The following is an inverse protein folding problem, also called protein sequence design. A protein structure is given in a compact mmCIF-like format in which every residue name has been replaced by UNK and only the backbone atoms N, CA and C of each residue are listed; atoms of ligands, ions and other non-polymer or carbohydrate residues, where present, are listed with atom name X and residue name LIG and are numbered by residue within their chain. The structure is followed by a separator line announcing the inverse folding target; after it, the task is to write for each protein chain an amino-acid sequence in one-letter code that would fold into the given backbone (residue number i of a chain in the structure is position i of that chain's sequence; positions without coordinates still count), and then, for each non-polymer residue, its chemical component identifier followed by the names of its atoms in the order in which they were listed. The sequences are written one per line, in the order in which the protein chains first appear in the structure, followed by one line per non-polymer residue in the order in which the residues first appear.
data_IF_852517832304
#
_entry.id   IF_852517832304
#
_cell.length_a   1.000
_cell.length_b   1.000
_cell.length_c   1.000
_cell.angle_alpha   90.00
_cell.angle_beta   90.00
_cell.angle_gamma   90.00
#
_symmetry.space_group_name_H-M   'P 1'
#
loop_
_entity.id
_entity.type
_entity.pdbx_description
1 polymer ?
#
# COMPACT_ATOMS: atom_id res chain seq x y z
N UNK A 1 -9.75 7.32 7.39
CA UNK A 1 -9.77 5.92 8.40
C UNK A 1 -8.11 5.83 8.30
N UNK A 2 -7.13 6.44 8.21
CA UNK A 2 -5.80 5.91 8.81
C UNK A 2 -5.30 6.64 9.87
N UNK A 3 -5.81 8.40 10.49
CA UNK A 3 -5.89 8.36 11.60
C UNK A 3 -6.72 7.74 12.89
N UNK A 4 -7.80 6.92 12.17
CA UNK A 4 -8.98 6.49 12.80
C UNK A 4 -8.28 5.37 13.19
N UNK A 5 -7.34 4.37 12.42
CA UNK A 5 -6.41 3.22 12.74
C UNK A 5 -5.87 3.38 13.70
N UNK A 6 -4.63 4.64 13.76
CA UNK A 6 -3.41 5.51 14.22
C UNK A 6 -4.36 4.99 15.77
N UNK A 7 -5.49 5.96 16.11
CA UNK A 7 -6.13 6.14 17.77
C UNK A 7 -6.61 4.94 17.82
N UNK A 8 -7.09 3.98 17.28
CA UNK A 8 -8.07 2.62 18.00
C UNK A 8 -6.78 1.90 18.16
N UNK A 9 -5.22 1.89 17.53
CA UNK A 9 -4.19 1.02 18.02
C UNK A 9 -3.51 2.03 19.10
N UNK A 10 -3.69 2.89 19.39
CA UNK A 10 -2.65 4.04 19.99
C UNK A 10 -1.44 3.73 19.44
N UNK A 11 -1.15 4.27 18.98
CA UNK A 11 0.23 4.32 17.76
C UNK A 11 0.06 5.53 17.23
N UNK A 12 1.32 6.54 17.33
CA UNK A 12 1.59 7.66 17.06
C UNK A 12 2.23 7.33 15.13
N UNK A 13 1.54 8.09 14.29
CA UNK A 13 1.91 7.74 12.83
C UNK A 13 3.06 8.80 12.52
N UNK A 14 3.67 9.75 13.58
CA UNK A 14 4.27 10.56 13.25
C UNK A 14 5.84 9.97 14.15
N UNK A 15 5.37 8.59 14.45
CA UNK A 15 6.56 7.85 14.99
C UNK A 15 8.13 7.32 14.53
N UNK A 16 9.00 7.12 14.73
CA UNK A 16 10.03 6.71 13.83
C UNK A 16 9.97 5.28 14.19
N UNK A 17 9.61 4.81 15.36
CA UNK A 17 9.95 3.39 15.52
C UNK A 17 9.14 2.51 14.55
N UNK A 18 8.42 2.82 13.50
CA UNK A 18 7.93 1.65 12.66
C UNK A 18 7.26 1.01 12.79
N UNK A 19 6.45 0.92 14.11
CA UNK A 19 5.45 0.33 15.02
C UNK A 19 4.26 -0.17 13.96
N UNK A 20 3.74 0.61 13.01
CA UNK A 20 2.84 0.43 12.34
C UNK A 20 2.91 -0.34 10.80
N UNK A 21 2.10 -1.30 10.56
CA UNK A 21 1.89 -1.80 9.13
C UNK A 21 0.72 -1.30 8.87
N UNK A 22 0.49 -0.80 7.91
CA UNK A 22 -0.54 -0.42 6.89
C UNK A 22 -1.39 -1.58 5.34
N UNK A 23 -2.02 -2.16 5.37
CA UNK A 23 -2.41 -2.82 4.60
C UNK A 23 -3.51 -2.69 3.48
N UNK A 24 -3.48 -1.55 2.67
CA UNK A 24 -4.73 -1.14 1.85
C UNK A 24 -4.82 -2.27 0.61
N UNK A 25 -6.98 -2.64 0.56
CA UNK A 25 -7.23 -3.35 -0.34
C UNK A 25 -7.49 -2.90 -1.92
N UNK A 26 -6.45 -1.84 -1.96
CA UNK A 26 -7.19 -0.96 -3.27
C UNK A 26 -5.65 -0.11 -3.25
N UNK A 27 -5.64 0.58 -4.56
CA UNK A 27 -4.44 1.29 -4.79
C UNK A 27 -5.16 2.87 -5.16
N UNK A 28 -4.40 3.78 -5.87
CA UNK A 28 -5.02 4.98 -5.93
C UNK A 28 -4.49 5.88 -4.79
N UNK A 29 -5.71 6.52 -4.88
CA UNK A 29 -5.82 8.53 -3.97
C UNK A 29 -6.15 8.14 -2.52
N UNK A 30 -6.89 6.57 -2.47
CA UNK A 30 -7.32 5.94 -1.30
C UNK A 30 -5.74 5.57 -0.52
N UNK A 31 -5.10 4.58 -0.94
CA UNK A 31 -3.66 4.45 -0.55
C UNK A 31 -2.66 5.53 -0.71
N UNK A 32 -2.73 6.64 -1.52
CA UNK A 32 -1.91 7.85 -1.53
C UNK A 32 -2.23 8.25 0.07
N UNK A 33 -3.61 8.50 0.95
CA UNK A 33 -3.91 9.02 1.99
C UNK A 33 -4.05 8.31 3.26
N UNK A 34 -4.27 7.32 2.68
CA UNK A 34 -3.53 6.32 3.86
C UNK A 34 -2.15 6.45 4.30
N UNK A 35 -1.17 6.47 3.22
CA UNK A 35 0.23 6.76 3.17
C UNK A 35 1.03 8.32 3.81
N UNK A 36 0.04 9.28 4.00
CA UNK A 36 0.16 10.38 4.42
C UNK A 36 -0.36 10.72 5.78
N UNK A 37 -1.64 9.76 5.91
CA UNK A 37 -2.61 10.14 7.47
C UNK A 37 -1.73 9.17 8.01
N UNK A 38 -0.93 8.38 7.79
CA UNK A 38 0.13 7.10 8.91
C UNK A 38 1.27 6.93 9.02
N UNK A 39 1.87 8.08 7.71
CA UNK A 39 3.11 7.64 7.71
C UNK A 39 3.75 6.62 7.10
N UNK A 40 3.45 5.14 6.68
CA UNK A 40 3.53 3.98 5.99
C UNK A 40 3.82 4.30 4.56
N UNK A 41 4.84 4.01 3.95
CA UNK A 41 4.98 4.42 2.79
C UNK A 41 5.52 2.60 2.17
N UNK A 42 5.67 2.41 0.49
CA UNK A 42 6.46 1.25 -0.17
C UNK A 42 7.61 1.44 -0.09
N UNK A 43 8.45 2.33 0.02
CA UNK A 43 9.45 2.34 0.10
C UNK A 43 9.88 2.39 1.70
N UNK A 44 9.60 2.61 2.24
CA UNK A 44 9.80 2.28 4.18
C UNK A 44 9.10 0.80 4.46
N UNK A 45 8.62 0.04 3.59
CA UNK A 45 8.20 -1.44 3.18
C UNK A 45 6.59 -1.74 4.44
N UNK A 46 6.36 -0.88 4.82
CA UNK A 46 5.73 -0.74 6.31
C UNK A 46 3.97 -0.59 5.68
N UNK A 47 3.65 -0.36 4.39
CA UNK A 47 2.59 -0.71 3.42
C UNK A 47 2.61 -1.36 2.47
N UNK A 48 1.66 -1.76 2.12
CA UNK A 48 1.28 -3.41 1.31
C UNK A 48 0.44 -3.28 0.82
N UNK A 49 0.16 -3.59 -0.27
CA UNK A 49 -1.64 -3.01 -1.38
C UNK A 49 -1.20 -5.02 -1.53
N UNK A 50 -2.65 -5.56 -1.10
CA UNK A 50 -3.54 -6.78 -1.27
C UNK A 50 -4.94 -6.21 -2.35
N UNK A 51 -4.35 -6.22 -3.12
CA UNK A 51 -5.76 -6.01 -4.12
C UNK A 51 -6.62 -6.43 -4.34
N UNK A 52 -7.79 -6.30 -3.64
CA UNK A 52 -9.45 -6.41 -3.53
C UNK A 52 -10.41 -5.69 -4.05
N UNK A 53 -9.90 -4.43 -4.68
CA UNK A 53 -10.85 -3.72 -5.38
C UNK A 53 -12.10 -2.63 -4.50
N UNK A 54 -11.49 -3.12 -3.20
CA UNK A 54 -11.90 -2.22 -2.07
C UNK A 54 -11.37 -0.92 -1.20
N UNK A 55 -12.08 -0.61 -1.06
CA UNK A 55 -11.60 0.65 -0.08
C UNK A 55 -11.60 0.75 0.99
N UNK A 56 -10.45 -0.22 1.55
CA UNK A 56 -10.49 -0.55 2.64
C UNK A 56 -8.93 -0.63 3.46
N UNK A 57 -8.75 -0.41 4.62
CA UNK A 57 -7.23 -0.48 5.29
C UNK A 57 -7.59 -1.56 6.50
N UNK A 58 -6.63 -2.43 6.51
CA UNK A 58 -5.77 -2.93 7.96
C UNK A 58 -5.02 -2.74 8.54
N UNK A 59 -4.78 -1.79 9.48
CA UNK A 59 -3.59 -1.54 10.12
C UNK A 59 -3.30 -2.45 11.55
N UNK A 60 -2.20 -2.28 11.40
CA UNK A 60 -1.33 -3.61 12.62
C UNK A 60 -0.31 -2.69 13.22
N UNK A 61 -0.08 -2.88 14.71
CA UNK A 61 0.86 -2.80 15.88
C UNK A 61 1.43 -3.97 15.89
N UNK A 62 2.87 -3.72 15.07
CA UNK A 62 3.75 -4.81 14.73
C UNK A 62 4.27 -5.20 16.10
N UNK A 63 4.00 -4.69 17.14
CA UNK A 63 4.22 -5.06 18.62
C UNK A 63 3.96 -5.83 19.34
N UNK A 64 2.33 -5.35 19.33
CA UNK A 64 1.36 -6.06 20.07
C UNK A 64 0.78 -7.29 19.36
N UNK A 65 0.62 -7.59 17.79
CA UNK A 65 -0.15 -7.84 16.86
C UNK A 65 -1.60 -7.31 16.64
N UNK A 66 -2.12 -6.32 17.77
CA UNK A 66 -3.47 -5.27 17.49
C UNK A 66 -3.47 -5.48 16.29
N UNK A 67 -4.53 -5.33 15.27
CA UNK A 67 -5.36 -5.27 14.10
C UNK A 67 -6.64 -4.75 14.09
N UNK A 68 -6.80 -3.95 13.17
CA UNK A 68 -8.42 -3.41 13.09
C UNK A 68 -8.16 -3.30 11.59
N UNK A 69 -9.19 -3.46 10.75
CA UNK A 69 -9.82 -3.54 9.84
C UNK A 69 -10.92 -2.30 9.55
N UNK A 70 -10.56 -0.80 8.94
CA UNK A 70 -11.62 0.36 8.24
C UNK A 70 -11.56 0.17 6.66
N UNK A 71 -12.99 0.40 7.10
CA UNK A 71 -13.90 0.71 5.53
C UNK A 71 -15.03 1.83 5.84
N UNK A 72 -15.06 2.08 4.41
CA UNK A 72 -16.76 2.99 4.68
C UNK A 72 -17.82 2.43 5.16
N UNK A 73 -18.73 3.17 5.78
CA UNK A 73 -19.51 2.88 6.52
C UNK A 73 -20.73 2.68 5.02
N UNK A 74 -21.67 1.60 5.13
CA UNK A 74 -21.77 1.15 3.64
C UNK A 74 -23.26 2.52 3.13
N UNK A 75 -23.74 3.35 4.04
CA UNK A 75 -24.51 4.63 4.20
C UNK A 75 -23.64 5.75 4.21
N UNK A 76 -22.56 6.06 4.55
CA UNK A 76 -21.77 6.86 4.53
C UNK A 76 -21.97 7.95 3.31
N UNK A 77 -22.27 7.46 1.99
CA UNK A 77 -22.23 8.37 0.70
C UNK A 77 -23.64 8.73 0.74
N UNK A 78 -24.65 8.41 1.46
CA UNK A 78 -26.20 8.64 1.22
C UNK A 78 -26.42 9.38 2.64
N UNK A 79 -26.09 9.74 3.42
CA UNK A 79 -25.67 10.15 4.96
C UNK A 79 -24.80 11.80 4.38
N UNK A 80 -23.86 11.58 3.69
CA UNK A 80 -23.20 12.81 3.61
C UNK A 80 -24.25 14.01 3.01
N UNK A 81 -24.78 14.26 1.93
CA UNK A 81 -26.11 15.13 1.99
C UNK A 81 -26.81 15.39 3.13
N UNK A 82 -26.90 14.86 4.14
CA UNK A 82 -27.59 15.98 5.60
C UNK A 82 -27.12 16.56 6.23
N UNK A 83 -25.14 16.37 6.11
CA UNK A 83 -24.50 17.28 6.82
C UNK A 83 -23.81 18.48 5.92
N UNK A 84 -24.29 18.31 4.60
CA UNK A 84 -23.63 19.46 3.19
C UNK A 84 -24.48 19.94 2.93
N UNK A 85 -26.21 20.38 3.11
CA UNK A 85 -27.31 20.72 2.62
C UNK A 85 -27.33 21.96 1.42
N UNK A 86 -25.84 22.82 1.53
CA UNK A 86 -26.03 23.89 0.97
C UNK A 86 -24.81 23.48 -0.17
N UNK A 87 -24.67 22.23 -0.34
CA UNK A 87 -23.37 21.81 -1.70
C UNK A 87 -24.29 22.22 -2.84
N UNK A 88 -22.89 22.54 -4.14
CA UNK A 88 -23.46 22.92 -5.01
C UNK A 88 -23.17 21.72 -5.87
N UNK A 89 -22.93 20.72 -5.64
CA UNK A 89 -22.73 19.40 -6.33
C UNK A 89 -22.54 18.06 -5.54
N UNK A 90 -23.29 17.13 -6.18
CA UNK A 90 -22.86 15.97 -5.40
C UNK A 90 -21.87 15.36 -4.69
N UNK A 91 -20.49 15.76 -6.03
CA UNK A 91 -18.79 15.91 -5.29
C UNK A 91 -18.79 16.52 -3.91
N UNK A 92 -19.26 18.29 -4.11
CA UNK A 92 -19.21 19.10 -3.11
C UNK A 92 -19.82 18.26 -1.71
N UNK A 93 -21.25 18.24 -1.85
CA UNK A 93 -21.97 17.12 -0.63
C UNK A 93 -21.37 16.00 0.07
N UNK A 94 -20.44 15.51 -0.73
CA UNK A 94 -19.83 14.24 -0.19
C UNK A 94 -18.43 14.73 0.19
N UNK A 95 -17.75 15.51 -0.65
CA UNK A 95 -16.48 16.06 0.18
C UNK A 95 -16.67 16.68 1.72
N UNK A 96 -17.71 17.82 1.77
CA UNK A 96 -18.11 18.36 2.89
C UNK A 96 -18.89 17.74 4.18
N UNK A 97 -19.39 17.02 3.24
CA UNK A 97 -20.41 15.69 4.68
C UNK A 97 -19.32 14.74 5.04
N UNK A 98 -18.45 14.21 4.75
CA UNK A 98 -17.12 13.37 4.81
C UNK A 98 -16.40 14.15 5.91
N UNK A 99 -16.59 15.45 6.00
CA UNK A 99 -15.47 16.23 7.26
C UNK A 99 -16.16 16.59 8.01
N UNK A 100 -17.88 16.79 8.10
CA UNK A 100 -18.26 17.22 9.01
C UNK A 100 -19.26 15.89 9.72
N UNK A 101 -19.59 14.46 9.10
CA UNK A 101 -20.02 13.72 9.76
C UNK A 101 -19.62 12.87 10.91
N UNK A 102 -19.93 12.48 12.22
CA UNK A 102 -19.33 11.49 12.75
C UNK A 102 -18.67 10.41 12.49
N UNK A 103 -17.66 10.15 13.13
CA UNK A 103 -16.34 9.56 12.54
C UNK A 103 -17.77 7.59 12.67
N UNK A 104 -18.21 7.54 13.53
CA UNK A 104 -19.16 6.10 13.35
C UNK A 104 -20.07 6.13 12.20
N UNK A 105 -20.68 6.96 11.82
CA UNK A 105 -21.08 7.37 10.47
C UNK A 105 -20.71 7.18 9.54
N UNK A 106 -19.15 7.33 9.40
CA UNK A 106 -18.42 7.74 8.37
C UNK A 106 -17.61 6.20 8.25
N UNK A 107 -17.15 5.61 9.29
CA UNK A 107 -16.23 4.59 9.14
C UNK A 107 -16.53 3.39 9.67
N UNK A 108 -16.81 2.28 9.43
CA UNK A 108 -16.94 1.07 10.14
C UNK A 108 -15.69 0.65 10.51
N UNK A 109 -15.12 0.38 11.82
CA UNK A 109 -13.77 -0.25 12.11
C UNK A 109 -13.94 -1.67 12.75
N UNK A 110 -13.16 -2.74 12.79
CA UNK A 110 -13.31 -4.06 13.40
C UNK A 110 -12.16 -4.88 13.75
N UNK A 111 -12.06 -5.02 14.92
CA UNK A 111 -11.10 -5.62 15.02
C UNK A 111 -10.81 -7.21 14.83
N UNK A 112 -9.50 -7.32 13.81
CA UNK A 112 -9.36 -8.11 12.63
C UNK A 112 -7.79 -9.04 13.28
N UNK A 113 -7.58 -9.93 13.05
CA UNK A 113 -6.64 -10.98 13.32
C UNK A 113 -6.23 -11.74 11.70
N UNK A 114 -4.70 -11.60 11.11
CA UNK A 114 -4.31 -11.58 10.51
C UNK A 114 -3.97 -13.02 10.01
N UNK A 115 -4.36 -13.73 8.63
CA UNK A 115 -3.84 -15.30 8.10
C UNK A 115 -2.46 -15.45 7.95
N UNK A 116 -1.76 -14.24 7.16
CA UNK A 116 -0.56 -14.34 7.07
C UNK A 116 0.63 -13.88 8.07
N UNK A 117 1.45 -14.40 8.88
CA UNK A 117 2.31 -13.72 9.75
C UNK A 117 2.69 -12.40 9.34
N UNK A 118 3.03 -11.75 10.44
CA UNK A 118 3.27 -10.04 10.27
C UNK A 118 4.68 -10.06 8.96
N UNK A 119 5.77 -11.09 10.03
CA UNK A 119 6.86 -11.18 8.95
C UNK A 119 6.37 -11.05 8.19
N UNK A 120 5.85 -11.98 7.26
CA UNK A 120 5.40 -12.34 5.69
C UNK A 120 5.04 -10.73 4.80
N UNK A 121 4.38 -10.12 5.71
CA UNK A 121 4.31 -8.63 4.79
C UNK A 121 5.31 -7.97 4.94
N UNK A 122 6.26 -8.06 6.20
CA UNK A 122 7.23 -6.99 6.12
C UNK A 122 8.39 -7.64 5.27
N UNK A 123 8.62 -8.92 5.40
CA UNK A 123 9.33 -9.55 4.42
C UNK A 123 11.16 -9.33 4.98
N UNK A 124 12.27 -10.40 4.29
CA UNK A 124 13.28 -9.89 5.10
C UNK A 124 14.25 -8.89 4.44
N UNK A 125 14.69 -7.83 4.96
CA UNK A 125 14.97 -6.49 3.90
C UNK A 125 16.77 -6.80 4.29
N UNK A 126 17.20 -6.65 2.56
CA UNK A 126 18.66 -6.87 2.34
C UNK A 126 19.04 -8.30 1.78
N UNK A 127 18.16 -9.39 1.74
CA UNK A 127 18.39 -10.77 0.99
C UNK A 127 18.36 -10.42 -0.36
N UNK A 128 19.77 -11.10 -0.98
CA UNK A 128 19.32 -10.83 -2.23
C UNK A 128 19.87 -12.16 -3.04
N UNK A 129 19.45 -12.44 -4.31
CA UNK A 129 19.39 -14.24 -4.77
C UNK A 129 19.32 -13.42 -6.30
N UNK A 130 20.27 -14.06 -7.11
CA UNK A 130 20.18 -14.16 -8.75
C UNK A 130 19.25 -15.28 -9.15
N UNK A 131 18.42 -14.85 -10.38
CA UNK A 131 17.66 -15.52 -10.96
C UNK A 131 18.52 -16.99 -11.71
N UNK A 132 18.10 -18.17 -11.39
CA UNK A 132 18.98 -18.88 -11.84
C UNK A 132 18.43 -19.25 -13.35
N UNK A 133 17.72 -18.52 -14.01
CA UNK A 133 17.60 -18.85 -15.45
C UNK A 133 18.07 -17.26 -15.99
N UNK A 134 17.67 -16.05 -15.77
CA UNK A 134 17.63 -14.74 -16.51
C UNK A 134 18.81 -14.69 -15.85
N UNK A 135 19.40 -14.34 -14.74
CA UNK A 135 20.17 -13.51 -14.36
C UNK A 135 20.02 -12.51 -12.92
N UNK A 136 18.83 -11.91 -13.26
CA UNK A 136 18.63 -11.02 -12.90
C UNK A 136 18.29 -10.98 -11.16
N UNK A 137 18.77 -9.90 -10.82
CA UNK A 137 18.92 -9.81 -8.78
C UNK A 137 17.63 -9.83 -8.33
N UNK A 138 16.68 -11.08 -7.22
CA UNK A 138 15.62 -10.68 -6.97
C UNK A 138 15.68 -10.85 -5.43
N UNK A 139 15.54 -9.59 -5.09
CA UNK A 139 15.25 -8.89 -3.31
C UNK A 139 13.78 -9.45 -2.27
N UNK A 140 14.70 -9.54 -1.30
CA UNK A 140 13.86 -9.71 -0.38
C UNK A 140 12.98 -11.21 -0.25
N UNK A 141 13.63 -12.87 -0.73
CA UNK A 141 13.52 -13.96 -0.78
C UNK A 141 12.14 -13.75 -1.39
N UNK A 142 11.97 -12.75 -2.97
CA UNK A 142 10.67 -12.76 -3.95
C UNK A 142 10.86 -13.77 -4.69
N UNK A 143 11.93 -14.53 -4.45
CA UNK A 143 12.03 -15.53 -5.73
C UNK A 143 11.15 -16.84 -5.29
N UNK A 144 10.38 -17.58 -6.65
CA UNK A 144 9.72 -18.98 -6.39
C UNK A 144 11.03 -19.79 -6.75
N UNK A 145 10.73 -21.29 -5.85
CA UNK A 145 11.40 -22.60 -5.93
C UNK A 145 10.53 -23.29 -6.56
N UNK A 146 11.27 -23.64 -8.20
CA UNK A 146 10.32 -24.50 -8.52
C UNK A 146 11.37 -25.61 -8.97
N UNK A 147 10.95 -26.79 -8.60
CA UNK A 147 12.34 -27.99 -8.22
C UNK A 147 12.74 -27.46 -7.54
N UNK A 148 14.60 -27.88 -7.90
CA UNK A 148 15.66 -27.54 -6.88
C UNK A 148 15.79 -25.86 -7.59
N UNK A 149 15.54 -25.26 -8.20
CA UNK A 149 15.83 -23.75 -8.76
C UNK A 149 15.39 -22.82 -8.28
N UNK A 150 16.06 -21.45 -8.23
CA UNK A 150 15.44 -20.05 -7.70
C UNK A 150 15.09 -19.31 -8.83
N UNK A 151 14.37 -18.82 -8.76
CA UNK A 151 13.62 -18.27 -10.07
C UNK A 151 12.63 -16.54 -9.51
N UNK A 152 13.34 -15.68 -10.72
CA UNK A 152 12.13 -14.84 -10.57
C UNK A 152 10.99 -15.26 -11.10
N UNK A 153 9.49 -14.46 -10.58
CA UNK A 153 8.43 -14.92 -11.16
C UNK A 153 7.96 -14.74 -12.63
N UNK A 154 9.03 -14.20 -13.37
CA UNK A 154 8.93 -14.20 -14.97
C UNK A 154 8.93 -15.70 -15.26
N UNK A 155 10.45 -15.96 -15.02
CA UNK A 155 11.18 -16.86 -14.92
C UNK A 155 10.22 -18.58 -14.93
N UNK A 156 9.58 -18.38 -13.33
CA UNK A 156 8.91 -19.39 -12.94
C UNK A 156 7.54 -19.49 -13.25
N UNK A 157 6.75 -19.13 -14.68
CA UNK A 157 5.35 -18.68 -15.26
C UNK A 157 4.83 -17.78 -15.05
N UNK A 158 4.74 -16.80 -14.71
CA UNK A 158 4.30 -15.83 -13.96
C UNK A 158 4.60 -14.60 -14.46
N UNK A 159 4.61 -14.35 -15.52
CA UNK A 159 5.02 -12.98 -16.41
C UNK A 159 4.09 -12.25 -16.98
N UNK A 160 4.07 -10.81 -16.47
CA UNK A 160 3.19 -9.36 -16.21
C UNK A 160 3.52 -9.12 -18.19
N UNK A 161 4.05 -9.28 -19.16
CA UNK A 161 4.56 -8.94 -19.86
C UNK A 161 5.65 -10.09 -20.66
N UNK A 162 5.79 -9.88 -22.16
CA UNK A 162 6.45 -10.67 -23.19
C UNK A 162 7.51 -9.80 -23.80
N UNK A 163 8.14 -10.13 -24.18
CA UNK A 163 9.17 -9.54 -25.47
C UNK A 163 8.79 -9.04 -26.70
N UNK A 164 8.35 -8.09 -27.32
CA UNK A 164 8.33 -7.54 -28.69
C UNK A 164 9.17 -8.38 -29.39
N UNK A 165 8.76 -8.63 -30.71
CA UNK A 165 10.00 -9.36 -31.49
C UNK A 165 10.26 -8.02 -32.70
N UNK A 166 10.36 -6.76 -32.10
CA UNK A 166 11.07 -5.10 -32.61
C UNK A 166 11.85 -5.17 -31.33
N UNK A 167 12.65 -6.15 -30.91
CA UNK A 167 13.71 -5.66 -30.03
C UNK A 167 14.82 -5.08 -30.79
N UNK A 168 14.25 -3.38 -31.22
CA UNK A 168 14.66 -2.89 -31.14
C UNK A 168 15.59 -2.16 -30.25
N UNK A 169 17.20 -2.75 -29.65
CA UNK A 169 17.28 -2.54 -28.44
C UNK A 169 17.19 -0.52 -28.47
N UNK A 170 16.34 -0.34 -27.34
CA UNK A 170 16.31 0.60 -26.81
C UNK A 170 17.96 1.54 -26.59
N UNK A 171 18.39 2.49 -27.53
CA UNK A 171 20.09 2.48 -27.57
C UNK A 171 20.12 3.33 -25.90
N UNK A 172 21.28 2.67 -25.29
CA UNK A 172 21.16 3.47 -23.91
C UNK A 172 21.17 4.82 -24.32
N UNK A 173 20.45 5.56 -23.08
CA UNK A 173 20.45 7.03 -22.84
C UNK A 173 21.53 7.21 -23.10
N UNK A 174 22.02 8.35 -23.90
CA UNK A 174 22.77 9.12 -23.72
C UNK A 174 22.66 10.10 -22.67
N UNK A 175 23.75 9.51 -21.95
CA UNK A 175 24.05 9.96 -20.45
C UNK A 175 24.99 11.34 -20.35
N UNK A 176 25.50 11.62 -21.48
CA UNK A 176 26.50 12.86 -21.79
C UNK A 176 25.21 13.73 -21.59
N UNK A 177 24.48 14.38 -21.00
CA UNK A 177 23.26 15.42 -20.74
C UNK A 177 22.82 15.28 -19.83
N UNK A 178 23.18 14.80 -18.69
CA UNK A 178 22.39 14.66 -16.96
C UNK A 178 23.41 15.27 -16.51
N UNK A 179 23.07 16.80 -16.20
CA UNK A 179 23.77 17.92 -15.30
C UNK A 179 23.43 17.26 -14.39
N UNK A 180 24.21 16.48 -12.95
CA UNK A 180 24.02 16.16 -12.16
C UNK A 180 23.99 17.57 -11.28
N UNK A 181 22.49 18.12 -10.73
CA UNK A 181 22.25 18.89 -10.37
C UNK A 181 23.28 19.03 -8.61
N UNK A 182 24.55 18.90 -8.27
CA UNK A 182 25.29 19.04 -7.09
C UNK A 182 24.25 20.02 -6.05
N UNK A 183 23.69 19.27 -5.03
CA UNK A 183 22.71 20.15 -3.79
C UNK A 183 23.94 20.52 -2.93
N UNK A 184 23.71 22.09 -3.65
CA UNK A 184 24.54 22.97 -2.27
C UNK A 184 23.86 22.57 -0.96
#
# INVERSE_FOLDING_TARGET
MGVYACELLRVDPQSEDRRLLAIVETDGCFADGVSVATGCWLGKRNLRLVDYGKVAITAIDVCTERAVRLRPHPLARTRAASYAKSASSRWHSQLLGYQRMPIAELVYAESVRTLTPIAGFIGQAGQRIDCEACGEEVLNLRQLVVGNRSLCRRCAGQPYYIESDTASAISPLDTSRVEILEAA
#
